data_IF_647437807745
#
_entry.id   IF_647437807745
#
_cell.length_a   1.000
_cell.length_b   1.000
_cell.length_c   1.000
_cell.angle_alpha   90.00
_cell.angle_beta   90.00
_cell.angle_gamma   90.00
#
_symmetry.space_group_name_H-M   'P 1'
#
loop_
_entity.id
_entity.type
_entity.pdbx_description
1 polymer ?
#
# COMPACT_ATOMS: atom_id res chain seq x y z
N UNK A 1 19.52 -1.68 14.87
CA UNK A 1 18.80 -0.32 15.59
C UNK A 1 17.99 0.85 15.05
N UNK A 2 17.42 1.58 14.91
CA UNK A 2 16.85 2.96 14.58
C UNK A 2 18.36 3.66 14.53
N UNK A 3 18.92 4.10 13.82
CA UNK A 3 19.95 4.90 13.32
C UNK A 3 18.78 6.20 13.09
N UNK A 4 19.01 7.67 13.73
CA UNK A 4 18.24 8.71 13.05
C UNK A 4 17.10 8.45 11.56
N UNK A 5 17.19 7.28 11.50
CA UNK A 5 16.32 7.55 10.05
C UNK A 5 14.86 7.88 10.36
N UNK A 6 14.40 8.92 9.40
CA UNK A 6 12.22 9.63 9.55
C UNK A 6 12.45 8.26 9.23
N UNK A 7 10.85 7.50 9.41
CA UNK A 7 10.38 6.41 8.96
C UNK A 7 8.83 6.60 8.49
N UNK A 8 8.64 6.69 7.35
CA UNK A 8 7.17 6.59 6.93
C UNK A 8 6.62 5.02 6.23
N UNK A 9 5.36 4.82 6.96
CA UNK A 9 5.06 3.09 6.74
C UNK A 9 3.69 3.64 5.59
N UNK A 10 4.21 3.29 4.39
CA UNK A 10 3.30 3.48 3.42
C UNK A 10 2.16 3.06 3.24
N UNK A 11 1.97 1.42 3.80
CA UNK A 11 1.18 0.82 3.40
C UNK A 11 0.04 0.29 5.05
N UNK A 12 -0.70 1.52 5.20
CA UNK A 12 -1.48 1.17 6.63
C UNK A 12 -2.57 1.09 6.38
N UNK A 13 -3.35 -0.43 6.84
CA UNK A 13 -4.90 -0.49 6.85
C UNK A 13 -5.15 -0.07 7.98
N UNK A 14 -6.13 1.25 8.24
CA UNK A 14 -7.32 1.55 9.05
C UNK A 14 -8.69 1.20 9.07
N UNK A 15 -9.16 1.18 9.94
CA UNK A 15 -11.11 1.19 10.36
C UNK A 15 -11.40 2.14 11.42
N UNK A 16 -13.15 2.33 11.10
CA UNK A 16 -13.43 2.87 12.19
C UNK A 16 -13.28 1.91 13.07
N UNK A 17 -13.40 2.39 14.38
CA UNK A 17 -13.17 1.50 15.77
C UNK A 17 -14.15 0.87 16.20
N UNK A 18 -15.79 0.87 15.38
CA UNK A 18 -17.06 -0.06 15.23
C UNK A 18 -16.53 -1.36 14.92
N UNK A 19 -15.91 -1.50 13.64
CA UNK A 19 -15.97 -2.19 12.71
C UNK A 19 -14.50 -2.99 12.37
N UNK A 20 -13.39 -2.75 13.61
CA UNK A 20 -12.00 -2.66 12.48
C UNK A 20 -11.91 -4.04 13.48
N UNK A 21 -12.46 -4.92 14.28
CA UNK A 21 -12.01 -5.83 14.93
C UNK A 21 -12.61 -7.04 13.35
N UNK A 22 -13.69 -6.76 13.05
CA UNK A 22 -14.58 -7.83 12.19
C UNK A 22 -14.13 -7.13 10.49
N UNK A 23 -13.37 -6.22 10.34
CA UNK A 23 -12.86 -5.71 9.33
C UNK A 23 -11.47 -6.41 9.34
N UNK A 24 -10.69 -6.75 10.17
CA UNK A 24 -9.39 -6.98 10.69
C UNK A 24 -10.06 -9.01 10.40
N UNK A 25 -10.73 -9.36 10.77
CA UNK A 25 -11.27 -10.65 10.80
C UNK A 25 -11.78 -11.45 9.35
N UNK A 26 -11.97 -10.44 8.64
CA UNK A 26 -12.46 -10.76 7.34
C UNK A 26 -11.09 -10.61 6.32
N UNK A 27 -9.92 -10.12 6.70
CA UNK A 27 -9.10 -10.20 6.09
C UNK A 27 -8.26 -11.69 6.34
N UNK A 28 -8.25 -11.65 7.51
CA UNK A 28 -7.35 -13.16 8.32
C UNK A 28 -8.00 -14.29 7.42
N UNK A 29 -9.43 -14.26 7.52
CA UNK A 29 -9.99 -15.32 6.77
C UNK A 29 -9.76 -15.41 5.30
N UNK A 30 -9.83 -13.98 4.67
CA UNK A 30 -8.80 -14.05 3.11
C UNK A 30 -8.35 -14.70 2.85
N UNK A 31 -6.95 -14.55 3.54
CA UNK A 31 -5.50 -14.31 3.87
C UNK A 31 -5.48 -16.16 4.38
N UNK A 32 -6.31 -16.08 5.44
CA UNK A 32 -5.80 -17.80 5.75
C UNK A 32 -4.83 -17.22 7.16
N UNK A 33 -4.84 -15.90 7.70
CA UNK A 33 -3.59 -15.42 8.38
C UNK A 33 -4.31 -14.73 9.85
N UNK A 34 -3.45 -14.46 10.84
CA UNK A 34 -3.79 -13.56 12.26
C UNK A 34 -2.90 -12.27 12.04
N UNK A 35 -3.74 -11.48 12.25
CA UNK A 35 -3.20 -9.75 12.13
C UNK A 35 -2.38 -9.50 13.26
N UNK A 36 -1.47 -8.68 13.11
CA UNK A 36 -0.43 -8.00 14.11
C UNK A 36 -0.84 -7.57 15.15
N UNK A 37 -1.77 -6.19 14.62
CA UNK A 37 -2.85 -5.06 14.42
C UNK A 37 -4.41 -5.17 15.25
N UNK A 38 -4.90 -4.10 15.41
CA UNK A 38 -6.58 -3.87 15.43
C UNK A 38 -7.07 -3.42 14.49
N UNK A 39 -6.52 -3.14 13.32
CA UNK A 39 -7.13 -1.67 12.68
C UNK A 39 -7.68 -0.27 12.72
N UNK A 40 -6.94 -0.11 14.01
CA UNK A 40 -7.38 1.14 14.77
C UNK A 40 -6.44 2.20 14.28
N UNK A 41 -6.79 3.75 14.24
CA UNK A 41 -5.57 4.88 14.27
C UNK A 41 -4.87 4.62 15.94
N UNK A 42 -5.42 4.54 16.35
CA UNK A 42 -4.89 4.80 17.88
C UNK A 42 -4.09 3.22 18.03
N UNK A 43 -4.43 2.05 17.73
CA UNK A 43 -3.24 1.09 17.89
C UNK A 43 -2.40 1.42 16.72
N UNK A 44 -2.83 1.60 15.52
CA UNK A 44 -1.44 2.15 14.61
C UNK A 44 -0.21 3.35 15.24
N UNK A 45 -1.02 3.74 15.49
CA UNK A 45 0.11 4.64 16.49
C UNK A 45 0.70 4.69 17.35
N UNK A 46 0.00 3.69 17.89
CA UNK A 46 1.02 3.70 19.20
C UNK A 46 1.74 2.12 18.83
N UNK A 47 1.34 1.65 18.14
CA UNK A 47 2.88 0.29 17.83
C UNK A 47 3.50 0.99 17.02
N UNK A 48 2.80 1.50 15.83
CA UNK A 48 4.19 2.12 14.84
C UNK A 48 5.25 2.73 15.66
N UNK A 49 4.71 3.81 16.72
CA UNK A 49 5.57 5.41 17.31
C UNK A 49 6.52 3.91 18.45
N UNK A 50 6.25 2.86 18.95
CA UNK A 50 7.23 2.23 19.57
C UNK A 50 8.38 1.18 18.88
N UNK A 51 8.29 1.07 17.63
CA UNK A 51 8.70 0.45 16.78
C UNK A 51 9.13 1.48 16.03
N UNK A 52 9.11 2.58 15.80
CA UNK A 52 10.21 3.89 15.86
C UNK A 52 9.55 4.25 14.56
N UNK A 53 8.04 4.11 13.85
CA UNK A 53 7.93 4.89 12.91
C UNK A 53 7.04 6.08 12.96
N UNK A 54 7.51 7.23 12.26
CA UNK A 54 6.97 8.86 12.11
C UNK A 54 6.14 8.92 11.57
N UNK A 55 5.74 8.72 10.33
CA UNK A 55 4.49 8.80 9.97
C UNK A 55 4.06 7.36 8.92
N UNK A 56 3.05 8.23 8.66
CA UNK A 56 1.71 6.68 8.16
C UNK A 56 1.13 7.26 7.05
N UNK A 57 0.98 6.01 6.10
CA UNK A 57 0.37 6.72 4.80
C UNK A 57 -1.03 5.71 5.02
N UNK A 58 -1.92 5.85 5.33
CA UNK A 58 -3.21 5.53 5.72
C UNK A 58 -4.48 5.57 4.71
N UNK A 59 -4.80 4.01 4.41
CA UNK A 59 -6.21 3.90 4.00
C UNK A 59 -6.75 2.47 4.14
N UNK A 60 -7.84 2.40 3.58
CA UNK A 60 -9.33 1.28 3.62
C UNK A 60 -9.09 0.74 1.66
N UNK A 61 -10.34 -0.21 2.01
CA UNK A 61 -10.49 -0.59 0.22
C UNK A 61 -12.54 -0.74 0.64
N UNK A 62 -12.82 -0.17 -0.27
CA UNK A 62 -14.10 -0.37 -1.01
C UNK A 62 -14.56 -1.67 -1.76
N UNK A 63 -14.89 -2.42 -0.62
CA UNK A 63 -14.72 -3.79 -1.82
C UNK A 63 -16.14 -3.96 -2.49
N UNK A 64 -17.19 -2.88 -2.38
CA UNK A 64 -18.17 -2.06 -2.93
C UNK A 64 -18.27 -0.87 -3.36
N UNK A 65 -19.00 -0.78 -4.45
CA UNK A 65 -19.00 0.70 -4.71
C UNK A 65 -19.88 1.61 -3.41
N UNK A 66 -20.82 1.25 -2.89
CA UNK A 66 -21.54 2.10 -1.83
C UNK A 66 -20.76 1.90 -0.75
N UNK A 67 -19.68 1.58 -0.55
CA UNK A 67 -18.56 2.07 0.32
C UNK A 67 -17.48 2.84 0.16
N UNK A 68 -17.45 3.75 -1.07
CA UNK A 68 -16.35 4.62 -1.47
C UNK A 68 -16.61 5.94 -0.37
N UNK A 69 -17.77 6.58 -0.50
CA UNK A 69 -17.83 8.15 0.01
C UNK A 69 -17.56 7.68 1.56
N UNK A 70 -18.00 6.49 1.84
CA UNK A 70 -18.37 6.47 3.62
C UNK A 70 -16.82 6.02 4.14
N UNK A 71 -15.76 5.52 3.37
CA UNK A 71 -14.59 5.21 3.49
C UNK A 71 -13.78 6.51 3.51
N UNK A 72 -13.90 7.54 2.24
CA UNK A 72 -13.15 8.64 1.83
C UNK A 72 -13.24 9.75 2.93
N UNK A 73 -14.31 9.77 3.38
CA UNK A 73 -14.64 10.85 4.62
C UNK A 73 -14.57 9.68 5.90
N UNK A 74 -14.00 9.05 6.19
CA UNK A 74 -13.99 8.69 7.56
C UNK A 74 -11.68 8.26 7.39
N UNK A 75 -11.44 8.26 6.17
CA UNK A 75 -9.84 8.70 6.58
C UNK A 75 -9.69 10.00 6.28
N UNK A 76 -10.63 10.62 5.87
CA UNK A 76 -10.36 12.23 6.16
C UNK A 76 -10.67 13.11 7.58
N UNK A 77 -11.51 12.24 7.96
CA UNK A 77 -11.56 12.60 9.56
C UNK A 77 -10.52 12.09 10.14
N UNK A 78 -10.42 11.11 10.30
CA UNK A 78 -9.53 10.13 10.94
C UNK A 78 -7.80 11.26 11.26
N UNK A 79 -7.58 11.55 10.27
CA UNK A 79 -6.12 12.31 9.96
C UNK A 79 -6.93 14.05 10.41
N UNK A 80 -7.79 14.59 10.27
CA UNK A 80 -8.00 15.77 11.20
C UNK A 80 -8.62 15.36 12.73
N UNK A 81 -8.82 14.48 13.10
CA UNK A 81 -9.03 13.94 14.53
C UNK A 81 -7.53 14.07 15.46
N UNK A 82 -6.54 13.31 14.34
CA UNK A 82 -4.89 13.09 14.53
C UNK A 82 -4.12 14.60 15.19
N UNK A 83 -4.92 15.13 13.80
CA UNK A 83 -4.24 16.78 14.28
C UNK A 83 -4.88 17.42 15.37
N UNK A 84 -5.99 17.04 15.31
CA UNK A 84 -6.88 17.99 16.65
C UNK A 84 -6.27 17.03 18.13
N UNK A 85 -5.49 15.95 17.74
CA UNK A 85 -4.89 15.25 19.11
C UNK A 85 -3.33 15.22 19.38
N UNK A 86 -2.73 16.47 18.65
CA UNK A 86 -0.97 16.26 18.31
C UNK A 86 -0.31 15.66 17.58
N UNK A 87 -1.43 15.01 17.30
CA UNK A 87 -0.17 14.08 15.99
C UNK A 87 0.01 14.87 14.84
N UNK A 88 0.45 16.15 14.88
CA UNK A 88 0.60 16.59 13.49
C UNK A 88 1.66 16.18 12.62
N UNK A 89 0.93 15.72 11.33
CA UNK A 89 1.94 15.58 9.69
C UNK A 89 2.31 14.16 9.57
N UNK A 90 1.46 13.36 11.07
CA UNK A 90 1.53 12.10 11.07
C UNK A 90 1.04 10.98 9.96
N UNK A 91 -0.10 11.59 9.67
CA UNK A 91 -1.66 10.74 9.10
C UNK A 91 -1.30 11.66 7.74
N UNK A 92 -1.27 10.74 6.83
CA UNK A 92 -1.17 10.78 5.05
C UNK A 92 -2.23 9.96 4.17
N UNK A 93 -3.04 10.30 3.92
CA UNK A 93 -5.00 9.60 3.73
C UNK A 93 -4.34 9.17 2.21
N UNK A 94 -5.19 7.95 2.05
CA UNK A 94 -5.32 7.60 0.66
C UNK A 94 -6.76 7.26 0.95
N UNK A 95 -7.70 7.97 -0.39
CA UNK A 95 -8.57 7.52 -0.92
C UNK A 95 -8.86 6.43 -1.18
N UNK A 96 -10.02 5.89 -1.58
CA UNK A 96 -10.50 4.61 -2.21
C UNK A 96 -11.19 4.73 -3.51
N UNK A 97 -11.68 3.93 -4.08
CA UNK A 97 -12.33 3.96 -5.84
C UNK A 97 -13.18 2.47 -5.80
N UNK A 98 -14.12 2.36 -6.81
CA UNK A 98 -14.25 1.48 -7.46
C UNK A 98 -14.67 1.40 -8.66
N UNK A 99 -14.42 0.26 -9.86
CA UNK A 99 -15.02 0.80 -11.50
C UNK A 99 -16.40 0.72 -11.41
N UNK A 100 -17.11 0.21 -10.45
CA UNK A 100 -18.68 0.18 -10.71
C UNK A 100 -19.58 1.48 -9.58
N UNK A 101 -18.73 2.08 -9.04
CA UNK A 101 -19.33 3.54 -8.81
C UNK A 101 -19.50 4.56 -9.49
N UNK A 102 -20.91 4.94 -9.62
CA UNK A 102 -22.17 5.63 -10.59
C UNK A 102 -20.83 6.97 -11.02
N UNK A 103 -20.32 7.41 -10.20
CA UNK A 103 -20.11 8.85 -10.08
C UNK A 103 -18.42 8.66 -9.92
N UNK A 104 -17.63 8.41 -10.43
CA UNK A 104 -15.86 8.22 -10.47
C UNK A 104 -15.15 9.80 -10.14
N UNK A 105 -16.20 10.38 -11.11
CA UNK A 105 -15.06 12.13 -11.41
C UNK A 105 -15.63 12.80 -9.73
N UNK A 106 -16.85 12.55 -9.27
CA UNK A 106 -17.72 13.07 -8.35
C UNK A 106 -16.44 12.75 -7.07
N UNK A 107 -16.15 11.29 -7.13
CA UNK A 107 -15.93 10.53 -5.93
C UNK A 107 -14.03 11.19 -6.04
N UNK A 108 -13.30 11.32 -7.24
CA UNK A 108 -12.35 11.88 -7.32
C UNK A 108 -12.12 13.21 -6.95
N UNK A 109 -12.56 14.14 -7.40
CA UNK A 109 -13.29 15.25 -6.85
C UNK A 109 -13.37 15.57 -4.93
N UNK A 110 -13.84 14.32 -5.03
CA UNK A 110 -14.05 14.59 -3.16
C UNK A 110 -13.14 14.02 -2.26
N UNK A 111 -12.12 13.02 -3.12
CA UNK A 111 -10.68 12.44 -2.21
C UNK A 111 -9.49 13.81 -2.50
N UNK A 112 -9.70 14.38 -3.41
CA UNK A 112 -9.06 15.85 -3.43
C UNK A 112 -9.85 16.64 -2.73
N UNK A 113 -10.76 17.39 -2.36
CA UNK A 113 -11.32 18.02 -1.47
C UNK A 113 -10.97 17.80 0.12
N UNK A 114 -11.30 16.43 0.43
CA UNK A 114 -10.86 16.15 1.31
C UNK A 114 -9.57 15.82 2.01
N UNK A 115 -8.26 16.59 0.83
CA UNK A 115 -6.92 16.54 1.56
C UNK A 115 -6.35 15.28 1.32
N UNK A 116 -7.16 14.09 0.66
CA UNK A 116 -6.57 12.35 0.24
C UNK A 116 -5.16 12.97 -0.59
N UNK A 117 -3.80 12.25 -0.62
CA UNK A 117 -2.93 11.96 -1.31
C UNK A 117 -2.57 11.10 -2.64
N UNK A 118 -3.59 10.40 -2.70
CA UNK A 118 -3.96 9.35 -3.79
C UNK A 118 -5.09 8.08 -3.80
N UNK A 119 -5.20 7.17 -4.24
CA UNK A 119 -6.07 6.62 -3.96
C UNK A 119 -5.39 4.88 -4.03
N UNK A 120 -5.89 3.91 -2.97
CA UNK A 120 -6.04 2.82 -2.59
C UNK A 120 -7.18 1.74 -3.66
N UNK A 121 -6.49 0.89 -4.16
CA UNK A 121 -6.90 -0.60 -4.99
C UNK A 121 -6.74 -1.72 -4.43
N UNK A 122 -8.16 -2.71 -4.33
CA UNK A 122 -7.67 -3.66 -4.26
C UNK A 122 -8.27 -5.05 -5.37
N UNK A 123 -7.77 -5.33 -6.45
CA UNK A 123 -8.60 -5.70 -7.55
C UNK A 123 -8.92 -7.33 -7.15
N UNK A 124 -7.74 -7.82 -6.19
CA UNK A 124 -8.71 -9.16 -5.81
C UNK A 124 -10.14 -9.10 -5.11
N UNK A 125 -9.77 -8.19 -4.00
CA UNK A 125 -11.18 -7.96 -3.42
C UNK A 125 -12.01 -7.35 -3.96
N UNK A 126 -11.97 -6.11 -4.83
CA UNK A 126 -12.88 -5.77 -5.31
C UNK A 126 -13.63 -6.32 -6.64
N UNK A 127 -13.04 -7.64 -7.09
CA UNK A 127 -12.94 -8.45 -7.97
C UNK A 127 -13.38 -7.94 -9.44
N UNK A 128 -11.93 -7.02 -10.17
CA UNK A 128 -11.94 -6.86 -11.32
C UNK A 128 -10.40 -6.70 -11.67
N UNK A 129 -10.50 -7.44 -13.01
CA UNK A 129 -9.02 -7.76 -13.76
C UNK A 129 -7.95 -5.93 -13.67
N UNK A 130 -7.06 -5.92 -13.02
CA UNK A 130 -6.05 -4.08 -13.00
C UNK A 130 -5.87 -3.99 -14.54
N UNK A 131 -6.19 -4.33 -16.04
CA UNK A 131 -6.51 -4.17 -17.47
C UNK A 131 -7.95 -4.12 -17.36
N UNK A 132 -8.72 -4.28 -16.99
CA UNK A 132 -10.45 -4.36 -17.07
C UNK A 132 -10.84 -3.05 -17.41
N UNK A 133 -10.92 -2.62 -18.73
CA UNK A 133 -11.78 -1.01 -19.49
C UNK A 133 -12.35 -0.62 -18.77
N UNK A 134 -13.20 -1.16 -17.73
CA UNK A 134 -14.27 -0.90 -17.16
C UNK A 134 -13.31 0.08 -15.51
N UNK A 135 -12.07 -0.12 -15.28
CA UNK A 135 -11.37 0.31 -14.43
C UNK A 135 -10.44 2.01 -14.69
N UNK A 136 -10.48 1.58 -16.41
CA UNK A 136 -9.87 2.70 -17.07
C UNK A 136 -10.26 4.20 -16.58
N UNK A 137 -11.19 4.30 -16.48
CA UNK A 137 -11.89 6.19 -16.31
C UNK A 137 -11.17 5.69 -14.61
N UNK A 138 -10.50 5.24 -13.96
CA UNK A 138 -10.47 5.74 -12.29
C UNK A 138 -8.81 5.82 -13.12
N UNK A 139 -7.93 5.29 -13.68
CA UNK A 139 -6.70 5.34 -14.52
C UNK A 139 -6.22 6.89 -15.16
N UNK A 140 -7.54 7.40 -16.17
CA UNK A 140 -7.47 8.42 -16.63
C UNK A 140 -7.59 9.54 -15.55
N UNK A 141 -8.68 9.42 -14.58
CA UNK A 141 -9.10 10.55 -13.67
C UNK A 141 -7.91 10.90 -12.57
N UNK A 142 -7.40 9.15 -12.26
CA UNK A 142 -5.94 9.88 -11.34
C UNK A 142 -5.06 10.07 -11.77
N UNK A 143 -4.47 10.29 -13.79
CA UNK A 143 -3.69 10.98 -13.87
C UNK A 143 -4.31 12.25 -14.16
N UNK A 144 -5.07 12.55 -14.77
CA UNK A 144 -6.02 13.67 -14.93
C UNK A 144 -5.27 14.92 -13.33
N UNK A 145 -6.02 14.32 -11.97
CA UNK A 145 -5.33 14.94 -11.14
C UNK A 145 -4.43 14.47 -10.61
N UNK A 146 -3.32 13.95 -10.38
CA UNK A 146 -1.95 13.85 -10.31
C UNK A 146 -1.75 12.65 -9.09
N UNK A 147 -2.77 11.95 -9.16
CA UNK A 147 -3.01 11.02 -7.42
C UNK A 147 -2.45 9.97 -7.99
N UNK A 148 -1.44 9.02 -7.42
CA UNK A 148 -1.14 8.06 -7.43
C UNK A 148 -1.91 7.13 -6.87
N UNK A 149 -1.75 5.85 -7.26
CA UNK A 149 -2.77 4.66 -7.06
C UNK A 149 -1.73 3.65 -6.33
N UNK A 150 -1.86 3.32 -4.94
CA UNK A 150 -1.44 2.41 -4.17
C UNK A 150 -2.40 1.18 -4.53
N UNK A 151 -1.70 0.09 -5.45
CA UNK A 151 -2.55 -0.82 -6.05
C UNK A 151 -2.04 -2.54 -5.39
N UNK A 152 -2.89 -2.88 -4.73
CA UNK A 152 -2.70 -4.54 -4.01
C UNK A 152 -2.05 -5.18 -5.55
N UNK A 153 -0.94 -5.94 -5.60
CA UNK A 153 -0.87 -6.53 -6.69
C UNK A 153 -0.05 -8.22 -6.08
N UNK A 154 -0.52 -8.94 -7.19
CA UNK A 154 -0.24 -10.42 -6.77
C UNK A 154 -0.85 -10.91 -6.15
N UNK A 155 -1.14 -12.32 -6.38
CA UNK A 155 -2.05 -13.34 -5.77
C UNK A 155 -1.96 -14.26 -6.60
N UNK A 156 -1.64 -15.78 -6.19
CA UNK A 156 -1.49 -16.57 -6.65
C UNK A 156 -3.24 -17.75 -7.00
N UNK A 157 -3.85 -17.11 -6.49
CA UNK A 157 -5.55 -17.74 -6.19
C UNK A 157 -5.83 -17.51 -7.18
N UNK A 158 -5.67 -16.01 -7.51
CA UNK A 158 -6.42 -15.11 -8.56
C UNK A 158 -5.85 -14.43 -10.02
N UNK A 159 -6.32 -14.34 -10.88
CA UNK A 159 -5.49 -13.52 -11.81
C UNK A 159 -6.02 -12.00 -12.15
N UNK A 160 -6.20 -11.27 -11.46
CA UNK A 160 -7.21 -9.84 -11.01
C UNK A 160 -6.01 -8.62 -11.01
N UNK A 161 -4.94 -9.37 -9.97
CA UNK A 161 -3.87 -7.96 -9.82
C UNK A 161 -2.55 -9.05 -10.69
N UNK A 162 -2.30 -10.20 -11.62
CA UNK A 162 -0.98 -10.42 -12.26
C UNK A 162 -0.39 -8.78 -12.48
N UNK A 163 1.06 -9.01 -12.40
CA UNK A 163 1.91 -7.90 -12.99
C UNK A 163 1.76 -7.66 -14.78
N UNK A 164 1.61 -9.18 -15.28
CA UNK A 164 1.10 -8.68 -16.83
C UNK A 164 -0.18 -7.59 -16.90
N UNK A 165 -0.95 -7.82 -15.88
CA UNK A 165 -2.25 -6.84 -16.55
C UNK A 165 -1.69 -5.23 -16.31
N UNK A 166 -0.86 -5.22 -15.13
CA UNK A 166 -0.11 -4.09 -14.85
C UNK A 166 0.35 -3.39 -15.84
N UNK A 167 1.15 -4.53 -16.65
CA UNK A 167 2.33 -4.34 -17.53
C UNK A 167 1.14 -3.19 -18.70
N UNK A 168 -0.06 -3.53 -18.76
CA UNK A 168 -1.06 -3.17 -19.96
C UNK A 168 -1.04 -1.74 -19.74
N UNK A 169 -2.07 -1.61 -18.38
CA UNK A 169 -1.92 -0.45 -17.97
C UNK A 169 -0.69 0.72 -17.45
N UNK A 170 0.18 0.32 -17.31
CA UNK A 170 1.67 1.18 -17.27
C UNK A 170 1.20 1.79 -18.90
N UNK A 171 1.74 1.20 -19.71
CA UNK A 171 1.61 1.38 -21.05
C UNK A 171 1.01 2.16 -21.85
N UNK A 172 -0.34 1.76 -21.63
CA UNK A 172 -1.75 2.89 -21.85
C UNK A 172 -1.56 4.01 -21.09
N UNK A 173 -0.74 4.17 -19.64
CA UNK A 173 -1.49 5.55 -18.99
C UNK A 173 0.16 6.13 -18.14
N UNK A 174 1.07 6.46 -19.46
CA UNK A 174 2.39 6.72 -19.17
C UNK A 174 2.23 7.98 -18.02
N UNK A 175 1.67 8.99 -18.00
CA UNK A 175 1.70 9.85 -16.82
C UNK A 175 0.95 9.52 -15.13
N UNK A 176 0.31 8.03 -15.48
CA UNK A 176 -0.31 7.64 -14.10
C UNK A 176 0.74 7.00 -12.98
N UNK A 177 1.29 7.80 -12.07
CA UNK A 177 1.80 7.27 -10.69
C UNK A 177 1.10 5.87 -10.27
N UNK A 178 1.98 4.91 -10.53
CA UNK A 178 1.03 3.35 -9.63
C UNK A 178 2.64 3.08 -8.42
N UNK A 179 2.07 3.17 -7.11
CA UNK A 179 2.85 1.71 -6.28
C UNK A 179 2.01 0.59 -6.48
N UNK A 180 2.91 -0.07 -7.20
CA UNK A 180 2.47 -1.62 -7.15
C UNK A 180 2.98 -2.29 -5.59
N UNK A 181 2.34 -3.12 -5.32
CA UNK A 181 1.91 -3.32 -3.63
C UNK A 181 2.92 -4.72 -3.75
N UNK A 182 3.28 -4.69 -2.28
CA UNK A 182 4.26 -6.13 -1.84
C UNK A 182 5.56 -6.38 -2.84
N UNK A 183 6.39 -5.16 -3.32
CA UNK A 183 7.50 -5.89 -4.18
C UNK A 183 6.50 -5.76 -6.13
N UNK A 184 5.71 -5.60 -6.25
CA UNK A 184 4.86 -5.43 -7.26
C UNK A 184 4.42 -6.51 -7.56
N UNK A 185 4.35 -7.39 -7.06
CA UNK A 185 3.23 -8.58 -7.04
C UNK A 185 3.61 -9.88 -5.91
N UNK A 186 3.02 -9.86 -5.17
CA UNK A 186 3.15 -10.67 -3.87
C UNK A 186 2.89 -12.11 -4.63
N UNK A 187 3.99 -13.34 -4.16
CA UNK A 187 4.68 -14.46 -4.78
C UNK A 187 5.64 -14.56 -5.57
N UNK A 188 5.03 -13.13 -6.59
CA UNK A 188 5.61 -12.85 -8.06
C UNK A 188 6.91 -12.24 -8.13
N UNK A 189 7.54 -11.71 -6.98
CA UNK A 189 8.44 -11.11 -6.80
C UNK A 189 9.26 -10.80 -7.66
N UNK A 190 10.23 -12.01 -8.46
CA UNK A 190 11.15 -11.64 -9.34
C UNK A 190 10.74 -11.32 -10.73
N UNK A 191 9.22 -11.82 -11.40
CA UNK A 191 9.11 -11.88 -11.94
C UNK A 191 8.31 -10.44 -12.42
N UNK A 192 7.67 -10.02 -11.52
CA UNK A 192 7.14 -8.64 -11.28
C UNK A 192 8.33 -7.58 -11.71
N UNK A 193 9.56 -7.51 -10.72
CA UNK A 193 10.37 -6.61 -10.92
C UNK A 193 10.97 -7.03 -12.70
N UNK A 194 11.46 -8.06 -13.57
CA UNK A 194 11.77 -8.37 -14.76
C UNK A 194 10.94 -7.51 -15.64
N UNK A 195 9.62 -7.72 -15.05
CA UNK A 195 8.45 -7.34 -16.14
C UNK A 195 8.00 -5.74 -15.64
N UNK A 196 8.45 -5.18 -14.76
CA UNK A 196 8.06 -3.72 -14.22
C UNK A 196 8.57 -2.81 -14.27
N UNK A 197 9.92 -3.41 -13.94
CA UNK A 197 10.96 -2.17 -13.38
C UNK A 197 11.53 -1.35 -14.68
N UNK A 198 11.26 -1.42 -15.62
CA UNK A 198 11.55 -0.63 -16.51
C UNK A 198 11.12 0.31 -17.02
N UNK A 199 9.71 0.76 -16.34
CA UNK A 199 8.54 1.61 -16.46
C UNK A 199 8.99 2.77 -15.33
N UNK A 200 9.33 4.14 -16.21
CA UNK A 200 9.67 5.59 -15.22
C UNK A 200 8.31 5.84 -13.83
N UNK A 201 6.83 5.11 -14.25
CA UNK A 201 5.71 5.81 -13.52
C UNK A 201 5.38 4.64 -12.60
N UNK A 202 6.01 3.49 -12.15
CA UNK A 202 6.14 2.18 -11.36
C UNK A 202 6.91 2.71 -10.03
N UNK A 203 6.28 2.23 -9.19
CA UNK A 203 6.64 2.37 -7.66
C UNK A 203 6.82 0.66 -7.09
N UNK A 204 6.84 0.60 -6.02
CA UNK A 204 6.93 -0.80 -5.19
C UNK A 204 7.09 -0.30 -3.69
N UNK A 205 6.30 -0.78 -2.85
CA UNK A 205 6.60 -1.37 -1.30
C UNK A 205 6.91 -2.29 -1.06
N UNK A 206 7.33 -2.22 0.36
CA UNK A 206 8.13 -3.66 1.30
C UNK A 206 6.81 -4.59 1.44
N UNK A 207 5.49 -3.99 1.92
CA UNK A 207 4.86 -4.72 2.47
C UNK A 207 4.61 -6.11 2.50
N UNK A 208 4.38 -6.78 2.82
CA UNK A 208 4.29 -8.45 2.75
C UNK A 208 4.89 -9.10 2.37
N UNK A 209 6.37 -8.65 2.55
CA UNK A 209 7.59 -9.14 1.63
C UNK A 209 8.78 -9.79 2.61
N UNK A 210 8.95 -9.40 3.65
CA UNK A 210 10.00 -9.36 4.54
C UNK A 210 9.79 -10.22 5.46
N UNK A 211 9.06 -9.74 6.26
CA UNK A 211 9.17 -10.53 7.75
C UNK A 211 8.27 -11.64 7.95
N UNK A 212 7.88 -11.91 7.24
CA UNK A 212 6.93 -13.19 8.09
C UNK A 212 5.99 -14.06 6.72
N UNK A 213 6.66 -15.31 6.59
CA UNK A 213 5.82 -16.06 5.70
C UNK A 213 4.24 -16.28 5.63
N UNK A 214 3.82 -15.65 4.45
CA UNK A 214 1.95 -15.91 4.16
C UNK A 214 1.45 -16.78 3.96
N UNK A 215 0.77 -17.28 4.28
CA UNK A 215 -0.11 -18.41 4.06
C UNK A 215 -1.55 -17.76 3.28
N UNK A 216 -1.78 -17.91 2.21
CA UNK A 216 -3.29 -17.86 1.81
C UNK A 216 -3.91 -19.05 1.74
N UNK A 217 -5.17 -18.75 2.53
CA UNK A 217 -6.29 -19.74 1.97
C UNK A 217 -6.10 -20.45 0.60
N UNK A 218 -5.98 -21.74 0.92
CA UNK A 218 -6.17 -22.85 -0.31
C UNK A 218 -4.41 -22.50 -1.39
N UNK A 219 -3.64 -21.91 -0.72
CA UNK A 219 -2.33 -22.36 -1.20
C UNK A 219 -1.35 -23.24 -0.09
N UNK A 220 -0.80 -24.22 -0.93
CA UNK A 220 0.34 -25.05 -0.32
C UNK A 220 1.49 -24.81 -1.55
N UNK A 221 2.85 -24.80 -1.09
CA UNK A 221 3.30 -24.18 0.49
C UNK A 221 3.06 -23.19 0.51
N UNK A 222 3.49 -22.90 1.84
CA UNK A 222 3.22 -21.32 2.26
C UNK A 222 4.07 -20.77 1.29
N UNK A 223 3.79 -19.12 0.90
CA UNK A 223 4.97 -18.00 0.37
C UNK A 223 5.79 -17.67 1.13
N UNK A 224 6.69 -18.13 1.11
CA UNK A 224 7.82 -17.93 1.86
C UNK A 224 8.59 -16.21 2.05
N UNK A 225 8.48 -15.65 3.22
CA UNK A 225 9.12 -14.48 2.76
C UNK A 225 10.38 -13.71 1.92
N UNK A 226 11.12 -12.85 1.30
CA UNK A 226 12.04 -13.10 0.84
C UNK A 226 13.06 -12.49 2.14
N UNK A 227 14.21 -13.51 1.59
CA UNK A 227 15.51 -13.58 2.64
C UNK A 227 16.04 -12.01 2.58
N UNK A 228 16.42 -11.31 3.51
CA UNK A 228 17.23 -10.11 3.35
C UNK A 228 17.86 -9.47 2.16
N UNK A 229 19.36 -11.10 1.56
CA UNK A 229 19.97 -10.77 0.60
C UNK A 229 19.25 -10.67 -0.91
N UNK A 230 18.01 -11.41 -1.28
CA UNK A 230 17.10 -11.54 -2.05
C UNK A 230 16.43 -10.02 -2.10
N UNK A 231 15.43 -9.40 -0.97
CA UNK A 231 15.11 -8.20 -0.88
C UNK A 231 15.84 -7.26 -1.29
N UNK A 232 17.17 -7.43 -0.93
CA UNK A 232 17.89 -6.26 -1.33
C UNK A 232 18.71 -6.35 -2.77
N UNK A 233 18.82 -7.20 -3.81
CA UNK A 233 19.10 -7.77 -4.61
C UNK A 233 17.96 -7.06 -5.71
N UNK A 234 16.69 -7.28 -5.43
CA UNK A 234 15.34 -6.71 -5.61
C UNK A 234 15.31 -5.58 -5.30
N UNK A 235 15.35 -4.66 -4.76
CA UNK A 235 15.42 -3.27 -4.64
C UNK A 235 16.60 -2.84 -5.50
N UNK A 236 17.36 -3.38 -5.49
CA UNK A 236 18.51 -2.33 -6.49
C UNK A 236 18.35 -2.32 -7.94
N UNK A 237 17.88 -3.78 -8.34
CA UNK A 237 17.02 -4.09 -9.62
C UNK A 237 15.77 -3.11 -9.87
N UNK A 238 15.03 -2.90 -8.76
CA UNK A 238 13.75 -1.97 -9.26
C UNK A 238 14.36 -0.54 -9.53
N UNK A 239 15.38 -0.33 -8.85
CA UNK A 239 15.65 1.19 -8.59
C UNK A 239 14.97 1.53 -6.85
N UNK A 240 16.52 1.68 -6.56
CA UNK A 240 16.28 2.53 -4.68
C UNK A 240 14.96 3.51 -4.58
N UNK A 241 15.63 4.74 -5.53
CA UNK A 241 14.18 5.67 -5.84
C UNK A 241 12.89 5.18 -6.39
N UNK A 242 12.73 3.96 -6.82
CA UNK A 242 11.50 3.42 -6.85
C UNK A 242 10.49 2.84 -5.55
N UNK A 243 11.54 2.33 -4.66
CA UNK A 243 11.23 1.61 -3.32
C UNK A 243 10.88 2.32 -2.24
N UNK A 244 9.33 1.90 -2.20
CA UNK A 244 9.12 2.65 -0.23
C UNK A 244 8.93 1.83 0.91
N UNK A 245 9.54 1.90 1.82
CA UNK A 245 9.16 0.79 3.00
C UNK A 245 7.15 1.09 3.31
N UNK A 246 6.93 0.08 3.12
CA UNK A 246 5.59 -0.59 4.01
C UNK A 246 5.44 -2.16 4.82
N UNK A 247 4.51 -1.72 5.61
CA UNK A 247 4.37 -3.14 6.59
C UNK A 247 3.10 -3.94 5.90
N UNK A 248 1.63 -3.30 5.37
CA UNK A 248 0.91 -3.82 5.44
C UNK A 248 -0.29 -3.88 6.65
N UNK A 249 0.35 -2.86 7.64
CA UNK A 249 -0.13 -2.88 8.99
C UNK A 249 -1.89 -2.83 8.84
N UNK A 250 -2.95 -3.41 9.05
CA UNK A 250 -2.59 -4.55 10.60
C UNK A 250 -1.91 -5.90 10.84
N UNK A 251 -1.86 -6.06 9.30
CA UNK A 251 -1.40 -7.92 9.08
C UNK A 251 -0.45 -7.82 9.77
N UNK A 252 0.88 -7.26 9.63
CA UNK A 252 2.37 -7.33 9.94
C UNK A 252 2.99 -6.40 11.11
N UNK A 253 3.87 -6.71 11.46
CA UNK A 253 4.14 -5.82 12.61
C UNK A 253 5.35 -4.69 11.98
N UNK A 254 5.61 -3.54 12.31
CA UNK A 254 5.91 -2.81 11.69
C UNK A 254 7.72 -2.86 12.40
N UNK A 255 7.72 -3.45 13.71
CA UNK A 255 8.82 -3.72 14.61
C UNK A 255 9.38 -5.16 13.80
N UNK A 256 8.39 -6.18 13.66
CA UNK A 256 9.80 -6.74 12.29
C UNK A 256 9.88 -6.72 11.64
N UNK A 257 9.10 -5.65 10.59
CA UNK A 257 9.74 -5.70 9.09
C UNK A 257 10.81 -4.35 9.38
N UNK A 258 10.82 -3.90 10.62
CA UNK A 258 12.14 -2.74 10.58
C UNK A 258 13.38 -3.44 10.72
N UNK A 259 13.00 -4.54 11.68
CA UNK A 259 13.90 -5.67 12.11
C UNK A 259 14.52 -6.03 10.56
N UNK A 260 13.80 -7.13 9.86
CA UNK A 260 14.14 -7.41 8.06
C UNK A 260 14.80 -6.22 7.20
N UNK A 261 14.30 -5.11 7.54
CA UNK A 261 14.98 -4.21 6.65
C UNK A 261 16.36 -3.99 7.11
N UNK A 262 16.49 -3.47 8.26
CA UNK A 262 17.99 -3.28 8.63
C UNK A 262 18.85 -4.81 8.81
N UNK A 263 18.19 -5.92 8.35
CA UNK A 263 18.87 -6.76 8.07
C UNK A 263 19.79 -6.75 6.59
N UNK A 264 18.85 -6.42 5.63
CA UNK A 264 19.93 -6.30 4.41
C UNK A 264 20.89 -5.43 4.49
N UNK A 265 21.12 -4.13 5.02
CA UNK A 265 23.10 -3.55 4.83
C UNK A 265 22.77 -2.81 3.70
N UNK A 266 21.39 -2.43 3.53
CA UNK A 266 21.12 -1.55 3.12
C UNK A 266 22.47 0.25 3.52
N UNK A 267 22.95 0.96 2.58
CA UNK A 267 23.90 2.08 2.82
C UNK A 267 22.88 3.60 3.44
N UNK A 268 23.75 4.06 4.26
CA UNK A 268 22.63 5.28 4.72
C UNK A 268 21.76 6.04 3.95
N UNK A 269 22.08 6.13 2.36
CA UNK A 269 21.58 6.48 1.12
C UNK A 269 20.07 5.64 0.97
N UNK A 270 20.87 4.87 0.82
CA UNK A 270 18.91 3.74 0.50
C UNK A 270 18.36 4.11 1.41
N UNK A 271 18.74 3.84 3.09
CA UNK A 271 17.84 3.49 3.77
C UNK A 271 17.38 4.43 3.77
N UNK A 272 17.79 6.55 3.82
CA UNK A 272 16.65 7.02 3.54
C UNK A 272 15.82 7.58 2.63
N UNK A 273 16.15 6.75 1.49
CA UNK A 273 15.09 7.00 0.29
C UNK A 273 14.04 6.18 0.57
N UNK A 274 14.30 4.73 1.20
CA UNK A 274 13.09 4.25 1.05
C UNK A 274 12.53 3.72 2.25
N UNK A 275 12.94 4.87 3.35
CA UNK A 275 12.48 4.94 4.77
C UNK A 275 11.81 6.08 4.78
N UNK A 276 12.15 6.77 3.94
CA UNK A 276 10.87 8.21 3.73
C UNK A 276 11.32 8.82 2.56
N UNK A 277 12.18 9.08 1.81
CA UNK A 277 11.67 10.47 1.15
C UNK A 277 11.24 9.98 -0.07
N UNK A 278 11.71 8.36 -0.51
CA UNK A 278 10.48 8.04 -1.49
C UNK A 278 9.09 8.45 -1.41
N UNK A 279 8.45 7.90 -0.26
CA UNK A 279 6.95 8.23 -0.06
C UNK A 279 7.02 9.45 0.09
N UNK A 280 7.83 10.62 0.89
CA UNK A 280 7.04 11.76 0.45
C UNK A 280 6.87 12.19 -0.55
N UNK A 281 7.91 11.76 -1.82
CA UNK A 281 8.04 12.21 -3.00
C UNK A 281 6.77 11.47 -3.74
N UNK A 282 6.41 10.17 -3.68
CA UNK A 282 4.86 9.93 -4.35
C UNK A 282 3.93 10.41 -3.98
N UNK A 283 3.75 10.49 -2.18
CA UNK A 283 2.60 11.11 -2.38
C UNK A 283 2.20 12.81 -1.61
N UNK A 284 3.60 13.14 -2.18
CA UNK A 284 3.78 14.66 -1.66
C UNK A 284 3.47 14.93 -0.08
N UNK A 285 3.97 13.96 0.85
CA UNK A 285 4.21 14.44 2.30
C UNK A 285 4.96 15.82 2.17
N UNK A 286 4.66 16.68 3.34
CA UNK A 286 5.53 17.35 3.62
C UNK A 286 6.60 17.28 5.16
#
# INVERSE_FOLDING_TARGET
MKQNYTVIDSHCHVYPEKIAARAVESTDHFYDTHAHGLGTVTDLLTKGAAAGCDGYVIQSVASTPHHVESINRFIAAAIAEAEGAGHHGKLTGLGTLHPDHPDLRGAVEAIVAGGLHGVKLHPDMQKFHVDDRKAYPIYELCAEYGLPILMHMGDPRFDYSHPDRLYRVLSDFPTLTVVAAHMGGWANWDYACDKLAGFSNVYVDTSSSMATPTKAYGIEPYVESLSPDHTAALIRKWGVEKVLFGTDYPMWSQEADLEAFFAMELTEEENRMILSENARRVFSIC
#
